data_IF_232193454954
#
_entry.id   IF_232193454954
#
_cell.length_a   1.000
_cell.length_b   1.000
_cell.length_c   1.000
_cell.angle_alpha   90.00
_cell.angle_beta   90.00
_cell.angle_gamma   90.00
#
_symmetry.space_group_name_H-M   'P 1'
#
loop_
_entity.id
_entity.type
_entity.pdbx_description
1 polymer ?
#
# COMPACT_ATOMS: atom_id res chain seq x y z
N UNK A 1 -26.29 -12.08 32.03
CA UNK A 1 -26.35 -13.34 31.73
C UNK A 1 -27.24 -13.45 29.96
N UNK A 2 -26.26 -13.75 29.11
CA UNK A 2 -26.75 -13.54 27.45
C UNK A 2 -25.38 -12.96 27.19
N UNK A 3 -24.47 -13.46 26.85
CA UNK A 3 -23.57 -12.88 25.24
C UNK A 3 -23.86 -12.67 24.23
N UNK A 4 -23.84 -11.79 23.70
CA UNK A 4 -24.66 -11.87 22.63
C UNK A 4 -23.59 -11.84 21.52
N UNK A 5 -23.10 -12.86 20.72
CA UNK A 5 -22.08 -13.31 20.23
C UNK A 5 -22.36 -12.14 18.89
N UNK A 6 -21.87 -11.29 18.32
CA UNK A 6 -22.10 -10.78 17.54
C UNK A 6 -21.02 -11.29 16.38
N UNK A 7 -21.67 -12.35 15.49
CA UNK A 7 -21.61 -12.75 14.37
C UNK A 7 -20.51 -11.60 13.60
N UNK A 8 -19.36 -12.05 13.44
CA UNK A 8 -18.70 -11.48 11.63
C UNK A 8 -19.58 -11.29 10.64
N UNK A 9 -20.55 -10.49 10.35
CA UNK A 9 -21.01 -10.30 9.35
C UNK A 9 -20.15 -9.73 8.27
N UNK A 10 -19.52 -11.50 7.55
CA UNK A 10 -18.82 -11.72 6.28
C UNK A 10 -19.38 -10.52 5.30
N UNK A 11 -18.90 -8.81 5.35
CA UNK A 11 -19.36 -7.84 4.60
C UNK A 11 -19.41 -8.77 3.22
N UNK A 12 -20.71 -8.34 2.32
CA UNK A 12 -20.70 -8.56 0.96
C UNK A 12 -19.60 -7.77 0.18
N UNK A 13 -18.69 -7.97 -0.56
CA UNK A 13 -17.71 -6.88 -1.11
C UNK A 13 -18.19 -6.47 -1.85
N UNK A 14 -18.46 -4.97 -2.21
CA UNK A 14 -18.69 -4.25 -3.23
C UNK A 14 -17.70 -4.28 -4.73
N UNK A 15 -17.65 -4.97 -5.61
CA UNK A 15 -16.95 -4.98 -6.77
C UNK A 15 -17.24 -4.10 -6.96
N UNK A 16 -17.60 -2.97 -6.92
CA UNK A 16 -17.70 -1.39 -7.75
C UNK A 16 -16.81 -0.20 -6.86
N UNK A 17 -16.41 -1.12 -5.92
CA UNK A 17 -15.15 -0.18 -4.66
C UNK A 17 -14.20 -1.23 -5.52
N UNK A 18 -12.86 0.21 -5.39
CA UNK A 18 -11.99 0.60 -6.01
C UNK A 18 -10.92 -0.43 -4.39
N UNK A 19 -11.21 0.31 -3.13
CA UNK A 19 -10.02 -0.01 -1.76
C UNK A 19 -11.47 0.08 -1.13
N UNK A 20 -11.32 -1.29 -0.20
CA UNK A 20 -11.76 -1.23 1.07
C UNK A 20 -11.26 -1.29 2.22
N UNK A 21 -11.30 -0.72 2.96
CA UNK A 21 -10.42 -1.06 4.57
C UNK A 21 -11.99 -1.21 5.63
N UNK A 22 -11.80 -2.42 5.95
CA UNK A 22 -13.00 -2.63 6.86
C UNK A 22 -11.82 -3.19 8.38
N UNK A 23 -12.36 -2.55 9.41
CA UNK A 23 -12.33 -2.98 11.05
C UNK A 23 -10.57 -2.64 11.00
N UNK A 24 -10.02 -1.75 10.85
CA UNK A 24 -8.42 -2.38 10.85
C UNK A 24 -7.82 -1.45 12.06
N UNK A 25 -6.92 -2.57 12.75
CA UNK A 25 -6.77 -1.91 14.10
C UNK A 25 -4.92 -1.91 14.58
N UNK A 26 -4.59 -1.18 14.78
CA UNK A 26 -2.89 -1.08 15.20
C UNK A 26 -2.82 -0.26 16.57
N UNK A 27 -1.86 -1.39 16.92
CA UNK A 27 -1.42 -1.04 18.15
C UNK A 27 0.33 -0.64 18.55
N UNK A 28 0.89 0.18 19.21
CA UNK A 28 2.07 0.21 19.20
C UNK A 28 2.08 0.29 20.58
N UNK A 29 3.15 0.52 21.44
CA UNK A 29 3.70 -0.14 22.49
C UNK A 29 3.42 1.48 23.19
N UNK A 30 2.45 1.18 24.09
CA UNK A 30 1.72 2.36 24.75
C UNK A 30 0.85 3.47 23.95
N UNK A 31 0.55 3.17 22.93
CA UNK A 31 -0.69 3.85 22.13
C UNK A 31 -1.32 2.52 20.72
N UNK A 32 -2.71 3.06 21.12
CA UNK A 32 -3.98 2.30 19.87
C UNK A 32 -4.05 3.22 19.41
N UNK A 33 -2.77 3.21 17.88
CA UNK A 33 -2.98 4.31 17.17
C UNK A 33 -4.03 3.76 15.60
N UNK A 34 -4.49 2.67 15.61
CA UNK A 34 -5.80 2.82 14.85
C UNK A 34 -6.96 1.57 15.73
N UNK A 35 -8.30 2.09 15.61
CA UNK A 35 -9.23 1.04 15.99
C UNK A 35 -10.33 1.37 15.05
N UNK A 36 -10.54 -0.23 14.49
CA UNK A 36 -11.45 -0.47 14.15
C UNK A 36 -12.29 0.60 12.54
N UNK A 37 -10.66 0.85 12.12
CA UNK A 37 -10.71 2.32 10.94
C UNK A 37 -11.54 1.53 9.80
N UNK A 38 -12.18 1.95 9.27
CA UNK A 38 -13.51 1.86 8.44
C UNK A 38 -13.38 2.71 6.92
N UNK A 39 -12.82 2.56 5.90
CA UNK A 39 -13.55 4.07 4.65
C UNK A 39 -13.03 2.97 3.95
N UNK A 40 -13.71 3.49 2.22
CA UNK A 40 -14.19 3.02 0.96
C UNK A 40 -13.94 3.98 0.14
N UNK A 41 -12.86 3.43 -1.26
CA UNK A 41 -13.02 4.11 -2.14
C UNK A 41 -13.70 3.55 -3.59
N UNK A 42 -13.62 4.97 -4.27
CA UNK A 42 -14.67 3.99 -5.76
C UNK A 42 -13.52 4.65 -6.80
N UNK A 43 -13.39 3.77 -7.81
CA UNK A 43 -12.59 3.78 -8.89
C UNK A 43 -12.76 5.57 -9.49
N UNK A 44 -11.87 6.32 -9.76
CA UNK A 44 -11.75 7.65 -10.28
C UNK A 44 -12.07 8.59 -8.80
N UNK A 45 -12.26 8.02 -8.45
CA UNK A 45 -12.69 8.56 -6.87
C UNK A 45 -11.45 9.75 -6.11
N UNK A 46 -11.17 10.70 -5.13
CA UNK A 46 -10.55 11.16 -4.50
C UNK A 46 -10.77 11.34 -3.29
N UNK A 47 -10.25 10.39 -2.06
CA UNK A 47 -10.93 10.06 -1.15
C UNK A 47 -9.66 11.26 0.30
N UNK A 48 -10.00 12.44 0.80
CA UNK A 48 -9.29 12.88 1.99
C UNK A 48 -9.42 12.71 3.37
N UNK A 49 -8.50 11.86 4.16
CA UNK A 49 -8.29 11.61 5.33
C UNK A 49 -7.85 12.86 6.03
N UNK A 50 -9.31 13.19 6.44
CA UNK A 50 -8.46 14.34 8.00
C UNK A 50 -8.82 13.99 9.03
N UNK A 51 -8.18 14.47 9.74
CA UNK A 51 -7.74 14.15 11.71
C UNK A 51 -6.44 15.15 12.18
N UNK A 52 -6.53 15.29 13.27
CA UNK A 52 -5.47 15.95 13.93
C UNK A 52 -4.04 14.76 13.81
N UNK A 53 -2.60 15.78 14.18
CA UNK A 53 -1.86 14.96 14.21
C UNK A 53 -1.70 14.03 15.10
N UNK A 54 -0.88 12.53 14.87
CA UNK A 54 -1.76 11.42 15.57
C UNK A 54 -2.87 10.95 15.24
N UNK A 55 -3.83 11.29 14.75
CA UNK A 55 -5.13 10.48 14.34
C UNK A 55 -4.67 8.82 13.61
N UNK A 56 -3.75 8.36 13.05
CA UNK A 56 -3.37 7.18 12.75
C UNK A 56 -3.52 7.55 11.22
N UNK A 57 -3.71 8.26 10.54
CA UNK A 57 -3.29 8.70 9.15
C UNK A 57 -2.25 7.88 8.16
N UNK A 58 -1.24 8.38 8.78
CA UNK A 58 0.34 8.03 8.31
C UNK A 58 0.24 6.43 8.49
N UNK A 59 0.04 6.41 9.53
CA UNK A 59 0.05 4.44 9.95
C UNK A 59 -1.14 4.06 9.05
N UNK A 60 -2.29 4.26 8.66
CA UNK A 60 -2.95 3.51 7.77
C UNK A 60 -2.74 3.31 6.29
N UNK A 61 -1.19 4.69 6.05
CA UNK A 61 -0.71 4.20 4.60
C UNK A 61 -0.02 3.14 5.03
N UNK A 62 1.05 3.19 5.99
CA UNK A 62 1.70 2.44 6.36
C UNK A 62 1.37 0.86 6.06
N UNK A 63 0.13 0.73 6.49
CA UNK A 63 -0.31 -0.57 6.82
C UNK A 63 -0.70 -1.39 5.39
N UNK A 64 -1.27 -0.26 4.60
CA UNK A 64 -2.00 -0.51 3.37
C UNK A 64 -0.57 -0.59 2.31
N UNK A 65 0.39 -0.24 2.61
CA UNK A 65 1.40 -0.28 1.43
C UNK A 65 2.75 -1.38 2.32
N UNK A 66 2.09 -1.81 3.48
CA UNK A 66 2.94 -3.68 3.93
C UNK A 66 4.43 -3.20 4.86
N UNK A 67 4.22 -2.02 4.94
CA UNK A 67 5.57 -1.24 5.77
C UNK A 67 4.96 -1.17 7.40
N UNK A 68 3.93 -1.77 7.42
CA UNK A 68 3.52 -2.48 8.98
C UNK A 68 2.07 -3.34 8.58
N UNK A 69 2.42 -4.55 9.88
CA UNK A 69 1.34 -5.36 9.44
C UNK A 69 0.24 -5.05 10.46
N UNK A 70 -0.51 -5.52 10.41
CA UNK A 70 -2.54 -4.81 10.84
C UNK A 70 -2.26 -6.01 12.09
N UNK A 71 -2.93 -5.83 12.74
CA UNK A 71 -2.98 -6.42 14.26
C UNK A 71 -4.79 -7.28 14.02
N UNK A 72 -6.04 -6.36 13.10
CA UNK A 72 -6.79 -7.00 12.97
C UNK A 72 -7.57 -6.20 11.81
N UNK A 73 -8.69 -6.90 10.77
CA UNK A 73 -9.16 -5.96 9.87
C UNK A 73 -8.70 -6.50 8.65
N UNK A 74 -9.57 -6.49 7.71
CA UNK A 74 -9.37 -6.29 6.06
C UNK A 74 -9.07 -5.30 5.42
N UNK A 75 -8.27 -5.81 4.05
CA UNK A 75 -8.22 -4.97 3.21
C UNK A 75 -9.03 -5.58 1.76
N UNK A 76 -9.29 -4.92 0.74
CA UNK A 76 -9.61 -5.69 -0.24
C UNK A 76 -9.61 -4.26 -1.18
N UNK A 77 -9.19 -5.19 -2.21
CA UNK A 77 -8.74 -4.01 -3.83
C UNK A 77 -9.37 -4.80 -4.64
N UNK A 78 -9.72 -3.97 -5.29
CA UNK A 78 -11.19 -3.93 -7.22
C UNK A 78 -11.83 -5.87 -6.27
N UNK A 79 -12.69 -5.92 -5.25
CA UNK A 79 -13.07 -7.41 -4.65
C UNK A 79 -12.20 -8.19 -4.36
N UNK A 80 -11.35 -8.27 -4.25
CA UNK A 80 -10.12 -9.57 -4.60
C UNK A 80 -9.34 -9.02 -2.46
N UNK A 81 -9.30 -10.05 -1.67
CA UNK A 81 -8.46 -9.59 -0.46
C UNK A 81 -6.80 -9.48 -0.54
N UNK A 82 -7.10 -7.96 -0.23
CA UNK A 82 -5.51 -7.56 0.04
C UNK A 82 -4.96 -7.87 1.02
N UNK A 83 -3.60 -8.93 0.81
CA UNK A 83 -2.61 -9.25 1.77
C UNK A 83 -1.45 -8.64 1.55
N UNK A 84 -0.14 -7.76 1.83
CA UNK A 84 0.53 -7.01 1.45
C UNK A 84 1.37 -7.35 2.67
N UNK A 85 2.66 -7.39 2.49
CA UNK A 85 3.51 -7.75 3.43
C UNK A 85 5.01 -6.95 3.51
N UNK A 86 5.02 -6.49 2.42
CA UNK A 86 6.15 -5.84 2.03
C UNK A 86 5.51 -4.28 1.23
N UNK A 87 6.86 -3.67 1.04
CA UNK A 87 6.19 -2.19 -0.04
C UNK A 87 6.23 -2.92 -1.79
N UNK A 88 6.99 -4.28 -2.10
CA UNK A 88 7.23 -4.48 -3.20
C UNK A 88 5.85 -5.34 -3.44
N UNK A 89 5.07 -6.21 -2.74
CA UNK A 89 3.64 -6.41 -3.02
C UNK A 89 2.78 -5.60 -2.94
N UNK A 90 2.47 -4.32 -2.19
CA UNK A 90 1.85 -3.21 -2.51
C UNK A 90 2.08 -2.77 -4.17
N UNK A 91 2.86 -2.77 -3.98
CA UNK A 91 3.68 -2.09 -5.96
C UNK A 91 3.08 -2.77 -6.31
N UNK A 92 3.46 -4.04 -6.78
CA UNK A 92 2.75 -5.38 -7.28
C UNK A 92 1.21 -5.21 -7.63
N UNK A 93 1.05 -5.10 -6.09
CA UNK A 93 -1.06 -5.14 -6.35
C UNK A 93 -1.14 -4.00 -6.90
N UNK A 94 -0.71 -2.40 -7.31
CA UNK A 94 -0.95 -1.40 -8.17
C UNK A 94 -1.06 -0.59 -7.02
N UNK A 95 -0.73 -0.56 -5.65
CA UNK A 95 -0.74 0.65 -4.58
C UNK A 95 0.54 1.20 -4.70
N UNK A 96 0.40 2.43 -4.38
CA UNK A 96 1.54 3.47 -4.59
C UNK A 96 1.63 4.60 -3.55
N UNK A 97 3.06 4.59 -3.09
CA UNK A 97 2.66 5.97 -2.10
C UNK A 97 3.55 6.85 -2.38
N UNK A 98 3.26 8.48 -1.87
CA UNK A 98 4.35 9.62 -1.76
C UNK A 98 4.57 9.55 -0.39
N UNK A 99 5.54 9.95 -0.39
CA UNK A 99 6.00 9.73 1.04
C UNK A 99 6.27 11.27 1.16
N UNK A 100 6.07 12.12 2.39
CA UNK A 100 6.29 13.37 2.90
C UNK A 100 7.54 14.19 2.79
N UNK A 101 8.86 13.33 2.80
CA UNK A 101 10.19 13.67 2.31
C UNK A 101 10.77 12.81 0.93
N UNK A 102 10.65 13.75 0.38
CA UNK A 102 11.50 13.45 -1.09
C UNK A 102 13.08 12.91 -1.15
N UNK A 103 13.50 11.36 -0.45
CA UNK A 103 14.80 10.79 -0.79
C UNK A 103 15.12 11.09 -2.03
N UNK A 104 16.25 11.95 -2.26
CA UNK A 104 16.84 11.62 -3.61
C UNK A 104 17.81 10.92 -3.54
N UNK A 105 18.63 10.10 -4.46
CA UNK A 105 19.98 9.62 -3.77
C UNK A 105 20.88 11.08 -5.11
N UNK A 106 21.53 11.79 -4.08
CA UNK A 106 22.11 12.67 -4.53
C UNK A 106 23.04 12.59 -5.53
N UNK A 107 23.55 11.34 -5.61
CA UNK A 107 24.89 11.34 -6.58
C UNK A 107 24.31 10.84 -8.12
N UNK A 108 22.93 10.69 -8.34
CA UNK A 108 22.29 10.17 -9.47
C UNK A 108 21.26 11.07 -9.80
N UNK A 109 21.29 11.08 -11.46
CA UNK A 109 21.09 11.93 -12.48
C UNK A 109 19.21 11.74 -12.00
N UNK A 110 18.82 13.05 -12.70
CA UNK A 110 16.94 13.49 -12.23
C UNK A 110 16.27 11.52 -12.84
N UNK A 111 16.91 11.53 -14.21
CA UNK A 111 16.54 10.14 -15.01
C UNK A 111 16.63 8.77 -14.20
N UNK A 112 17.99 8.89 -13.72
CA UNK A 112 18.34 7.41 -12.37
C UNK A 112 17.07 7.57 -11.22
N UNK A 113 17.16 9.05 -10.61
CA UNK A 113 16.18 8.97 -9.70
C UNK A 113 14.53 8.63 -9.65
N UNK A 114 14.34 8.81 -10.68
CA UNK A 114 12.72 8.77 -11.19
C UNK A 114 12.54 7.04 -11.26
N UNK A 115 13.81 6.54 -12.30
CA UNK A 115 14.02 5.06 -12.57
C UNK A 115 14.66 3.92 -11.54
N UNK A 116 14.28 4.88 -10.62
CA UNK A 116 14.97 3.61 -8.89
C UNK A 116 14.34 2.62 -8.91
N UNK A 117 14.75 1.60 -8.84
CA UNK A 117 14.19 0.35 -8.62
C UNK A 117 13.01 -0.44 -9.43
N UNK A 118 13.05 0.25 -11.18
CA UNK A 118 12.00 0.22 -11.75
C UNK A 118 12.95 -0.56 -12.62
N UNK A 119 14.20 -0.63 -12.88
CA UNK A 119 15.26 -1.13 -14.19
C UNK A 119 14.96 -2.70 -14.21
N UNK A 120 14.02 -2.61 -15.18
CA UNK A 120 13.73 -3.86 -15.99
C UNK A 120 14.88 -4.32 -16.63
N UNK A 121 15.46 -5.73 -16.54
CA UNK A 121 16.62 -6.43 -17.10
C UNK A 121 16.44 -6.57 -18.33
N UNK A 122 16.46 -5.49 -19.04
CA UNK A 122 16.56 -5.27 -20.60
C UNK A 122 17.95 -5.30 -21.42
N UNK A 123 18.81 -4.71 -20.19
CA UNK A 123 19.92 -4.57 -21.05
C UNK A 123 21.29 -5.55 -20.97
N UNK A 124 21.01 -6.81 -20.66
CA UNK A 124 21.47 -7.60 -20.84
C UNK A 124 21.89 -8.32 -21.89
N UNK A 125 20.92 -8.27 -23.03
CA UNK A 125 20.59 -8.41 -24.53
C UNK A 125 21.14 -7.52 -25.22
N UNK A 126 22.47 -6.63 -25.14
CA UNK A 126 23.11 -6.54 -26.55
C UNK A 126 24.37 -5.93 -26.53
N UNK A 127 25.30 -6.22 -26.18
CA UNK A 127 26.52 -5.82 -26.09
C UNK A 127 26.75 -6.96 -27.50
N UNK A 128 25.94 -6.37 -28.94
CA UNK A 128 26.47 -7.32 -30.13
C UNK A 128 28.00 -6.82 -30.83
N UNK A 129 28.88 -7.58 -30.11
CA UNK A 129 29.95 -8.04 -31.16
C UNK A 129 30.25 -6.89 -32.44
N UNK A 130 30.75 -5.74 -32.75
CA UNK A 130 31.25 -5.11 -34.21
C UNK A 130 32.22 -6.47 -34.63
N UNK A 131 31.94 -7.23 -34.88
CA UNK A 131 32.65 -7.55 -36.28
C UNK A 131 33.29 -6.89 -36.95
N UNK A 132 34.47 -6.75 -37.28
CA UNK A 132 35.31 -6.00 -37.95
C UNK A 132 35.65 -6.83 -38.82
N UNK A 133 35.30 -6.84 -40.15
CA UNK A 133 35.37 -8.05 -41.39
C UNK A 133 36.59 -7.07 -41.82
N UNK A 134 37.35 -7.91 -42.55
CA UNK A 134 39.01 -7.65 -43.42
C UNK A 134 38.98 -6.35 -43.96
#
# INVERSE_FOLDING_TARGET
>A
MTATETAAVAGAHDPSLLLQVEGVEKTFPGVKALEGMRFDLRKGEVLGLVGENGAGKSTMMKLLTGIYSREAGEFWLNGEPLNVHTPKEAQEAGLSIIHQELNLVSHLSVAENIWLGRRTDRSRGRCGRRRRGP
#
